data_IF_490039852360
#
_entry.id   IF_490039852360
#
_cell.length_a   1.000
_cell.length_b   1.000
_cell.length_c   1.000
_cell.angle_alpha   90.00
_cell.angle_beta   90.00
_cell.angle_gamma   90.00
#
_symmetry.space_group_name_H-M   'P 1'
#
loop_
_entity.id
_entity.type
_entity.pdbx_description
1 polymer ?
#
# COMPACT_ATOMS: atom_id res chain seq x y z
N UNK A 1 -9.54 9.78 -14.34
CA UNK A 1 -8.73 10.13 -12.94
C UNK A 1 -7.17 9.35 -12.97
N UNK A 2 -6.49 10.47 -12.48
CA UNK A 2 -4.94 10.76 -12.80
C UNK A 2 -3.97 10.37 -11.67
N UNK A 3 -3.15 9.52 -11.24
CA UNK A 3 -2.15 9.00 -10.75
C UNK A 3 -0.88 10.55 -10.39
N UNK A 4 -0.86 11.36 -9.13
CA UNK A 4 0.40 12.03 -9.13
C UNK A 4 1.29 11.68 -8.34
N UNK A 5 1.92 12.34 -8.37
CA UNK A 5 3.07 12.24 -7.13
C UNK A 5 3.10 13.17 -5.82
N UNK A 6 3.53 13.14 -4.81
CA UNK A 6 2.57 14.35 -3.74
C UNK A 6 3.51 16.00 -3.78
N UNK A 7 4.31 15.41 -4.90
CA UNK A 7 5.12 17.32 -5.44
C UNK A 7 4.55 17.70 -6.59
N UNK A 8 3.53 16.90 -7.20
CA UNK A 8 2.43 17.42 -8.72
C UNK A 8 1.51 17.91 -8.11
N UNK A 9 0.85 17.97 -6.71
CA UNK A 9 -0.39 18.54 -6.01
C UNK A 9 -0.56 19.52 -5.50
N UNK A 10 -1.30 20.35 -5.13
CA UNK A 10 -0.93 21.84 -4.79
C UNK A 10 -1.35 21.89 -3.33
N UNK A 11 -1.14 22.17 -2.12
CA UNK A 11 -1.06 22.16 -0.66
C UNK A 11 -2.38 22.85 -0.51
N UNK A 12 -3.05 23.69 -1.15
CA UNK A 12 -4.54 23.21 -0.70
C UNK A 12 -5.45 22.07 -1.02
N UNK A 13 -4.77 21.49 -1.93
CA UNK A 13 -5.96 20.21 -2.51
C UNK A 13 -5.09 19.10 -0.84
N UNK A 14 -3.86 19.17 -0.46
CA UNK A 14 -3.98 18.11 0.46
C UNK A 14 -4.93 18.76 2.05
N UNK A 15 -4.65 19.89 1.91
CA UNK A 15 -5.61 20.04 3.10
C UNK A 15 -6.76 19.74 3.08
N UNK A 16 -7.36 20.29 2.21
CA UNK A 16 -8.93 19.68 1.78
C UNK A 16 -9.11 18.21 1.80
N UNK A 17 -8.11 17.22 1.87
CA UNK A 17 -8.50 15.32 2.02
C UNK A 17 -8.76 15.51 3.41
N UNK A 18 -10.01 14.67 3.30
CA UNK A 18 -10.57 13.71 4.99
C UNK A 18 -10.94 12.68 4.69
N UNK A 19 -9.94 11.69 4.93
CA UNK A 19 -11.07 10.18 4.56
C UNK A 19 -11.77 9.85 6.25
N UNK A 20 -11.76 10.59 7.08
CA UNK A 20 -12.24 9.77 8.33
C UNK A 20 -11.24 9.44 9.24
N UNK A 21 -10.64 9.83 9.11
CA UNK A 21 -9.32 8.96 9.88
C UNK A 21 -8.30 9.64 10.22
N UNK A 22 -7.95 10.72 11.42
CA UNK A 22 -7.23 11.85 11.73
C UNK A 22 -5.96 11.53 11.58
N UNK A 23 -5.84 10.12 11.56
CA UNK A 23 -4.26 9.30 11.79
C UNK A 23 -3.46 9.79 9.89
N UNK A 24 -4.37 8.91 9.21
CA UNK A 24 -4.18 8.88 7.66
C UNK A 24 -4.35 10.46 7.31
N UNK A 25 -5.25 11.12 7.74
CA UNK A 25 -5.28 12.62 7.25
C UNK A 25 -4.14 13.43 8.01
N UNK A 26 -4.24 13.39 9.15
CA UNK A 26 -2.36 13.92 9.64
C UNK A 26 -1.10 13.40 9.04
N UNK A 27 -1.23 12.27 8.39
CA UNK A 27 -0.17 11.66 7.85
C UNK A 27 0.06 12.48 6.45
N UNK A 28 -0.86 12.38 5.53
CA UNK A 28 -0.88 13.24 4.09
C UNK A 28 -0.42 15.13 4.83
N UNK A 29 -1.28 15.11 5.67
CA UNK A 29 -0.89 16.75 5.10
C UNK A 29 0.46 17.20 6.29
N UNK A 30 0.61 16.26 7.30
CA UNK A 30 2.46 16.86 7.72
C UNK A 30 3.48 15.86 7.55
N UNK A 31 3.36 14.84 7.29
CA UNK A 31 4.30 13.85 7.01
C UNK A 31 4.77 13.42 5.68
N UNK A 32 3.92 13.59 4.91
CA UNK A 32 3.82 12.29 3.63
C UNK A 32 5.07 12.85 2.49
N UNK A 33 5.35 14.44 2.75
CA UNK A 33 5.94 14.73 1.62
C UNK A 33 7.45 14.90 1.86
N UNK A 34 7.73 15.60 3.87
CA UNK A 34 9.02 15.04 3.93
C UNK A 34 9.27 13.88 3.93
N UNK A 35 8.71 12.70 4.35
CA UNK A 35 8.78 11.16 4.62
C UNK A 35 9.34 10.79 3.26
N UNK A 36 8.74 10.99 1.56
CA UNK A 36 8.73 11.26 0.49
C UNK A 36 10.45 11.61 0.28
N UNK A 37 10.58 12.91 0.49
CA UNK A 37 11.87 13.61 0.45
C UNK A 37 12.99 12.69 0.93
N UNK A 38 12.97 12.15 2.44
CA UNK A 38 13.94 11.51 3.00
C UNK A 38 13.98 10.03 2.82
N UNK A 39 13.36 9.68 1.71
CA UNK A 39 13.37 7.98 1.65
C UNK A 39 12.87 7.12 2.02
N UNK A 40 11.81 7.67 3.22
CA UNK A 40 10.96 6.56 4.29
C UNK A 40 9.37 5.85 3.32
N UNK A 41 9.10 6.73 2.34
CA UNK A 41 8.26 5.96 1.86
C UNK A 41 7.94 7.63 0.41
N UNK A 42 7.22 6.62 -0.67
CA UNK A 42 6.88 7.28 -1.81
C UNK A 42 5.22 7.41 -1.63
N UNK A 43 4.83 8.36 -2.20
CA UNK A 43 2.76 8.67 -1.99
C UNK A 43 2.74 8.91 -3.35
N UNK A 44 1.55 8.39 -3.52
CA UNK A 44 1.04 8.53 -4.80
C UNK A 44 -0.79 8.80 -4.32
N UNK A 45 -1.27 10.04 -5.12
CA UNK A 45 -2.70 10.59 -5.24
C UNK A 45 -3.00 10.36 -6.65
N UNK A 46 -4.58 9.92 -6.08
CA UNK A 46 -5.45 9.54 -7.15
C UNK A 46 -6.00 10.50 -7.20
N UNK A 47 -6.07 11.60 -8.61
CA UNK A 47 -6.88 12.86 -8.60
C UNK A 47 -8.36 12.92 -9.41
N UNK A 48 -9.23 13.89 -9.21
CA UNK A 48 -10.21 13.67 -9.34
C UNK A 48 -10.33 15.20 -10.41
N UNK A 49 -9.98 15.77 -11.60
CA UNK A 49 -9.85 17.13 -12.08
C UNK A 49 -9.40 17.95 -10.73
N UNK A 50 -9.72 18.49 -9.89
CA UNK A 50 -9.35 19.74 -8.69
C UNK A 50 -9.49 18.74 -7.25
N UNK A 51 -9.41 17.44 -7.15
CA UNK A 51 -9.86 17.06 -5.58
C UNK A 51 -8.62 15.46 -5.81
N UNK A 52 -8.36 15.51 -3.99
CA UNK A 52 -8.03 14.08 -4.07
C UNK A 52 -9.02 13.09 -3.74
N UNK A 53 -9.03 12.29 -5.05
CA UNK A 53 -10.06 11.11 -4.13
C UNK A 53 -9.06 10.22 -3.25
N UNK A 54 -7.94 9.49 -3.67
CA UNK A 54 -6.90 8.70 -2.04
C UNK A 54 -6.03 8.71 -2.56
N UNK A 55 -5.27 8.22 -1.32
CA UNK A 55 -4.01 8.37 -1.57
C UNK A 55 -3.35 6.76 -0.91
N UNK A 56 -2.51 6.39 -2.11
CA UNK A 56 -1.15 4.96 -0.69
C UNK A 56 0.24 5.30 -0.64
N UNK A 57 0.84 5.04 0.51
CA UNK A 57 1.83 5.27 0.45
C UNK A 57 2.91 3.70 0.15
N UNK A 58 3.76 3.94 -0.24
CA UNK A 58 4.59 2.56 -0.55
C UNK A 58 5.90 2.75 0.13
N UNK A 59 6.58 1.72 0.56
CA UNK A 59 7.89 1.81 1.22
C UNK A 59 8.57 0.04 1.04
N UNK A 60 9.52 0.17 0.94
CA UNK A 60 10.78 -1.53 1.48
C UNK A 60 10.10 -1.73 2.60
N UNK A 61 10.49 -2.99 2.90
CA UNK A 61 9.89 -3.44 3.79
C UNK A 61 10.94 -5.27 3.95
N UNK A 62 10.93 -6.27 4.85
CA UNK A 62 11.06 -7.60 5.15
C UNK A 62 10.35 -8.48 6.24
N UNK A 63 10.49 -9.38 6.11
CA UNK A 63 9.78 -10.54 7.20
C UNK A 63 10.49 -11.18 7.50
N UNK A 64 10.98 -12.10 8.85
CA UNK A 64 11.19 -13.03 9.18
C UNK A 64 11.55 -14.17 8.57
N UNK A 65 12.18 -14.71 8.05
CA UNK A 65 11.31 -16.34 7.47
C UNK A 65 10.64 -17.22 8.14
N UNK A 66 10.92 -16.87 9.48
CA UNK A 66 9.96 -17.60 10.34
C UNK A 66 8.86 -17.25 10.59
N UNK A 67 8.35 -16.09 10.32
CA UNK A 67 7.35 -15.66 10.26
C UNK A 67 5.82 -15.68 8.98
N UNK A 68 6.85 -16.51 7.77
CA UNK A 68 5.88 -16.90 7.05
C UNK A 68 5.48 -18.24 6.76
N UNK A 69 4.22 -18.48 6.82
CA UNK A 69 3.54 -19.95 7.51
C UNK A 69 3.60 -20.75 5.70
N UNK A 70 3.43 -20.05 4.68
CA UNK A 70 3.39 -21.11 3.77
C UNK A 70 4.51 -21.56 3.15
N UNK A 71 5.74 -21.25 3.89
CA UNK A 71 6.98 -21.60 3.40
C UNK A 71 7.71 -22.52 3.27
N UNK A 72 8.21 -23.32 2.15
CA UNK A 72 9.02 -24.43 2.02
C UNK A 72 10.63 -24.30 2.29
N UNK A 73 10.66 -24.37 3.68
CA UNK A 73 12.27 -24.28 3.80
C UNK A 73 13.10 -24.74 3.34
N UNK A 74 12.78 -26.33 2.11
CA UNK A 74 13.79 -26.87 1.53
C UNK A 74 14.70 -26.53 0.34
N UNK A 75 13.40 -25.14 -0.29
CA UNK A 75 13.75 -24.80 -1.46
C UNK A 75 14.56 -23.29 -1.46
N UNK A 76 14.34 -22.71 -0.21
CA UNK A 76 14.80 -21.07 -0.23
C UNK A 76 15.51 -20.78 0.98
N UNK A 77 16.79 -20.36 1.02
CA UNK A 77 17.24 -19.50 1.80
C UNK A 77 16.89 -19.02 2.58
N UNK A 78 17.24 -19.11 4.77
CA UNK A 78 16.58 -18.47 5.37
C UNK A 78 16.97 -17.18 5.92
N UNK A 79 16.49 -16.27 5.04
CA UNK A 79 17.16 -14.92 4.64
C UNK A 79 15.58 -14.69 5.11
N UNK A 80 15.83 -12.93 6.07
CA UNK A 80 14.62 -12.32 5.65
C UNK A 80 13.59 -12.14 4.01
N UNK A 81 12.84 -12.22 3.99
CA UNK A 81 11.99 -12.04 2.97
C UNK A 81 11.63 -10.67 2.51
N UNK A 82 12.00 -10.50 1.10
CA UNK A 82 12.26 -8.94 1.01
C UNK A 82 10.50 -8.67 0.72
N UNK A 83 10.20 -7.79 0.67
CA UNK A 83 8.86 -7.00 0.80
C UNK A 83 9.00 -5.44 -0.11
N UNK A 84 7.15 -5.16 -0.24
CA UNK A 84 6.99 -3.52 -0.47
C UNK A 84 5.46 -3.79 0.74
N UNK A 85 5.97 -2.53 1.32
CA UNK A 85 4.61 -2.95 2.05
C UNK A 85 3.78 -1.56 1.76
N UNK A 86 2.70 -1.76 1.79
CA UNK A 86 1.56 -0.65 1.37
C UNK A 86 1.51 0.01 2.83
N UNK A 87 2.29 1.16 2.88
CA UNK A 87 2.19 1.31 4.39
C UNK A 87 0.68 2.26 4.83
N UNK A 88 0.25 2.95 3.55
CA UNK A 88 -0.79 3.53 3.46
C UNK A 88 -2.29 3.38 2.71
N UNK A 89 -2.79 3.74 2.88
CA UNK A 89 -4.09 3.57 1.72
C UNK A 89 -5.39 4.22 2.09
N UNK A 90 -6.20 5.59 1.71
CA UNK A 90 -7.13 5.84 2.01
C UNK A 90 -8.13 6.69 0.98
N UNK A 91 -9.01 6.53 1.25
CA UNK A 91 -10.50 7.08 0.01
C UNK A 91 -10.67 8.76 0.65
N UNK A 92 -11.13 9.31 0.23
CA UNK A 92 -11.86 10.66 1.02
C UNK A 92 -13.05 10.28 0.99
N UNK A 93 -13.83 10.54 1.74
CA UNK A 93 -14.91 10.84 2.46
C UNK A 93 -16.05 10.38 1.28
N UNK A 94 -15.81 11.83 0.69
CA UNK A 94 -16.84 11.62 -0.93
C UNK A 94 -16.86 10.62 -1.94
N UNK A 95 -15.81 10.07 -1.73
CA UNK A 95 -15.82 9.05 -2.76
C UNK A 95 -15.13 8.25 -2.54
N UNK A 96 -15.75 7.34 -0.64
CA UNK A 96 -15.87 6.15 -0.13
C UNK A 96 -17.03 5.19 -0.83
N UNK A 97 -16.85 4.20 -0.89
CA UNK A 97 -17.40 2.94 -1.17
C UNK A 97 -18.35 3.34 -2.67
N UNK A 98 -17.74 3.66 -3.48
CA UNK A 98 -17.50 3.95 -4.98
C UNK A 98 -16.46 3.12 -5.70
N UNK A 99 -15.52 2.46 -5.50
CA UNK A 99 -15.04 1.30 -5.66
C UNK A 99 -13.47 1.68 -6.04
N UNK A 100 -13.16 3.15 -5.17
CA UNK A 100 -11.95 3.60 -5.27
C UNK A 100 -10.58 3.51 -5.14
N UNK A 101 -10.96 2.64 -3.24
CA UNK A 101 -10.47 1.56 -2.71
C UNK A 101 -9.59 0.75 -3.50
N UNK A 102 -10.48 -0.10 -4.16
CA UNK A 102 -9.67 -1.15 -5.14
C UNK A 102 -9.07 -0.43 -6.18
N UNK A 103 -9.30 0.17 -6.86
CA UNK A 103 -9.13 1.30 -7.84
C UNK A 103 -7.45 1.47 -7.45
N UNK A 104 -7.50 2.36 -6.46
CA UNK A 104 -6.23 2.44 -5.54
C UNK A 104 -4.81 1.29 -5.03
N UNK A 105 -5.87 -0.18 -4.85
CA UNK A 105 -4.75 -0.90 -4.71
C UNK A 105 -4.27 -1.49 -5.83
N UNK A 106 -4.93 -1.18 -6.69
CA UNK A 106 -4.36 -2.09 -8.44
C UNK A 106 -3.84 -1.23 -8.83
N UNK A 107 -3.52 0.18 -8.82
CA UNK A 107 -2.21 1.10 -9.11
C UNK A 107 -1.26 0.78 -8.15
N UNK A 108 -1.59 0.53 -6.76
CA UNK A 108 -0.45 -0.09 -5.95
C UNK A 108 0.55 -1.14 -6.32
N UNK A 109 -0.47 -2.25 -7.16
CA UNK A 109 0.30 -3.20 -7.39
C UNK A 109 0.63 -2.65 -8.45
N UNK A 110 0.32 -2.56 -9.70
CA UNK A 110 1.28 -2.09 -10.69
C UNK A 110 2.57 -1.37 -10.03
N UNK A 111 2.63 -0.76 -9.38
CA UNK A 111 4.07 0.17 -9.47
C UNK A 111 5.18 -0.49 -8.79
N UNK A 112 4.50 -1.71 -7.56
CA UNK A 112 4.99 -2.59 -7.17
C UNK A 112 5.53 -3.59 -8.05
N UNK A 113 4.83 -4.56 -8.70
CA UNK A 113 5.07 -5.05 -9.99
C UNK A 113 6.35 -4.33 -11.04
N UNK A 114 6.22 -3.35 -10.71
CA UNK A 114 7.51 -2.68 -11.97
C UNK A 114 8.53 -2.45 -10.91
N UNK A 115 8.50 -1.89 -10.03
CA UNK A 115 10.08 -2.32 -9.23
C UNK A 115 10.07 -3.39 -9.01
N UNK A 116 9.58 -4.45 -9.02
CA UNK A 116 9.75 -5.95 -8.66
C UNK A 116 10.58 -6.86 -9.63
N UNK A 117 10.82 -6.07 -10.88
CA UNK A 117 11.76 -6.19 -12.38
C UNK A 117 12.92 -5.60 -11.71
N UNK A 118 13.39 -4.99 -11.15
CA UNK A 118 14.83 -4.36 -10.65
C UNK A 118 14.95 -4.78 -9.77
N UNK A 119 14.43 -4.87 -8.35
CA UNK A 119 14.48 -5.34 -7.15
C UNK A 119 13.82 -6.36 -6.25
N UNK A 120 14.50 -7.55 -5.53
CA UNK A 120 13.66 -8.82 -5.00
C UNK A 120 12.69 -7.92 -4.61
N UNK A 121 11.56 -8.64 -4.88
CA UNK A 121 10.32 -8.71 -3.99
C UNK A 121 9.83 -9.91 -4.24
N UNK A 122 8.82 -10.27 -2.98
CA UNK A 122 8.57 -11.46 -2.28
C UNK A 122 6.99 -11.37 -2.59
N UNK A 123 6.66 -10.43 -1.17
CA UNK A 123 5.65 -10.30 -0.73
C UNK A 123 5.47 -8.89 -0.53
N UNK A 124 3.72 -8.54 -1.11
CA UNK A 124 3.22 -7.33 -0.41
C UNK A 124 2.64 -7.43 0.83
N UNK A 125 3.22 -6.57 1.71
CA UNK A 125 2.54 -6.61 3.10
C UNK A 125 1.61 -5.49 3.39
N UNK A 126 0.83 -5.71 4.10
CA UNK A 126 -0.02 -4.24 4.62
C UNK A 126 -0.19 -4.29 6.25
N UNK A 127 -0.61 -3.54 7.09
CA UNK A 127 -1.18 -3.55 8.25
C UNK A 127 -2.69 -3.17 8.18
N UNK A 128 -3.37 -4.13 8.85
CA UNK A 128 -5.01 -4.03 8.76
C UNK A 128 -5.83 -4.08 10.04
N UNK A 129 -6.25 -3.35 10.08
CA UNK A 129 -7.21 -2.72 11.70
C UNK A 129 -8.63 -2.68 11.51
N UNK A 130 -9.47 -3.19 12.11
CA UNK A 130 -11.13 -2.43 11.96
C UNK A 130 -12.12 -3.31 10.53
N UNK A 131 -12.43 -2.45 9.95
CA UNK A 131 -12.90 -2.96 8.38
C UNK A 131 -12.01 -3.28 7.74
N UNK A 132 -10.59 -2.53 7.73
CA UNK A 132 -9.89 -2.76 6.60
C UNK A 132 -9.25 -4.06 6.33
N UNK A 133 -9.62 -4.48 7.08
CA UNK A 133 -9.28 -6.56 6.86
C UNK A 133 -9.76 -7.01 6.02
N UNK A 134 -11.62 -6.91 6.31
CA UNK A 134 -12.42 -7.69 5.45
C UNK A 134 -11.74 -6.76 4.12
N UNK A 135 -11.39 -5.44 3.79
CA UNK A 135 -11.14 -5.25 2.26
C UNK A 135 -9.70 -6.13 2.19
N UNK A 136 -8.64 -6.54 2.35
CA UNK A 136 -7.65 -6.93 2.53
C UNK A 136 -7.83 -7.94 1.65
N UNK A 137 -8.63 -8.79 2.96
CA UNK A 137 -8.93 -10.49 2.50
C UNK A 137 -9.74 -10.08 1.26
N UNK A 138 -10.40 -9.41 1.04
CA UNK A 138 -11.37 -9.75 -0.34
C UNK A 138 -10.67 -10.15 -1.32
N UNK A 139 -9.27 -8.93 -1.62
CA UNK A 139 -8.56 -9.00 -2.51
C UNK A 139 -7.00 -10.12 -1.92
N UNK A 140 -7.58 -11.31 -1.53
CA UNK A 140 -6.26 -12.45 -1.52
C UNK A 140 -5.37 -12.22 -0.40
N UNK A 141 -5.69 -11.01 0.21
CA UNK A 141 -4.47 -10.95 1.72
C UNK A 141 -4.79 -11.41 2.83
N UNK A 142 -3.83 -12.29 3.21
CA UNK A 142 -3.87 -13.70 4.24
C UNK A 142 -3.40 -12.81 5.52
N UNK A 143 -3.60 -13.26 6.31
CA UNK A 143 -3.14 -12.92 8.02
C UNK A 143 -1.52 -13.25 8.34
N UNK A 144 -0.54 -12.96 8.80
CA UNK A 144 0.47 -13.27 9.16
C UNK A 144 0.52 -14.05 10.76
N UNK A 145 0.68 -15.18 11.22
CA UNK A 145 0.82 -15.78 12.25
C UNK A 145 1.52 -15.39 12.99
N UNK A 146 2.59 -15.00 13.07
CA UNK A 146 3.12 -13.96 14.68
C UNK A 146 2.28 -12.38 14.79
N UNK A 147 2.16 -11.87 13.66
CA UNK A 147 1.17 -10.24 13.74
C UNK A 147 -0.33 -10.41 13.31
N UNK A 148 -0.78 -10.67 14.28
CA UNK A 148 -2.52 -10.37 14.16
C UNK A 148 -2.85 -8.95 12.79
N UNK A 149 -1.95 -8.23 12.89
CA UNK A 149 -2.45 -6.91 12.49
C UNK A 149 -2.00 -6.90 10.67
N UNK A 150 -1.09 -7.65 10.37
CA UNK A 150 -0.09 -7.91 9.60
C UNK A 150 -0.33 -8.65 7.89
N UNK A 151 -0.97 -8.26 7.23
CA UNK A 151 -1.05 -8.98 5.84
C UNK A 151 -0.32 -9.20 4.96
N UNK A 152 -0.17 -10.19 4.10
CA UNK A 152 0.52 -10.48 3.24
C UNK A 152 -0.26 -11.15 1.91
N UNK A 153 0.34 -10.80 0.88
CA UNK A 153 0.03 -11.35 -0.57
C UNK A 153 1.18 -11.85 -1.37
N UNK A 154 1.48 -12.79 -2.11
CA UNK A 154 2.24 -13.06 -3.11
C UNK A 154 2.62 -12.56 -4.15
N UNK A 155 3.30 -11.93 -4.69
CA UNK A 155 3.86 -10.96 -5.59
C UNK A 155 3.50 -11.72 -7.05
N UNK A 156 3.78 -13.34 -6.91
CA UNK A 156 3.00 -14.05 -8.36
C UNK A 156 1.74 -13.86 -8.61
N UNK A 157 0.83 -14.11 -7.50
CA UNK A 157 -0.60 -13.82 -6.98
C UNK A 157 -1.03 -12.65 -7.85
N UNK A 158 -0.43 -11.52 -7.77
CA UNK A 158 -1.02 -10.01 -8.43
C UNK A 158 -0.41 -10.18 -9.81
N UNK A 159 0.93 -10.83 -9.89
CA UNK A 159 1.49 -10.95 -11.75
C UNK A 159 0.34 -11.50 -12.21
N UNK A 160 -0.28 -12.89 -11.97
CA UNK A 160 -1.08 -13.75 -12.52
C UNK A 160 -2.59 -12.94 -12.64
N UNK A 161 -2.83 -12.46 -11.59
CA UNK A 161 -4.05 -11.50 -10.95
C UNK A 161 -4.12 -10.48 -13.14
N UNK A 162 -3.23 -10.20 -13.22
CA UNK A 162 -3.17 -8.31 -14.00
C UNK A 162 -2.61 -8.96 -15.37
N UNK A 163 -2.60 -10.16 -15.65
CA UNK A 163 -2.46 -10.83 -16.89
C UNK A 163 -3.37 -10.93 -17.32
#
# INVERSE_FOLDING_TARGET
MILKTIYEVKENMINAFSCGNGDLDGFLKKYAKINDENGYGKTFLLMDEKRIVGFFTLCSSSIRFEDFPEFNSHLFPKYPIPCIKIARLAVDLDYQRKGYGKELLKEAFLRIISVSASVGVRLIIVDAKGSSKTFYEKYGFRCLKSEKLSYYLLIDTVIEALK
#
